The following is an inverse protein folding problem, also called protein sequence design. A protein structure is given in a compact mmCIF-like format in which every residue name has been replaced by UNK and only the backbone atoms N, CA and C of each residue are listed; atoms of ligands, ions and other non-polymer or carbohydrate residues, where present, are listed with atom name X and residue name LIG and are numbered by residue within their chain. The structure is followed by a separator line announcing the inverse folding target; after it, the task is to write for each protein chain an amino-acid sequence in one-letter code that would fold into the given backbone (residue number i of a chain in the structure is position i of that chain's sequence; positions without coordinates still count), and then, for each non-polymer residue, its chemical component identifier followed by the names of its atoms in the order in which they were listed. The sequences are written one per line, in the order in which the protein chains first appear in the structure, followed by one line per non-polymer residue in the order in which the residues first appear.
data_IF_641687427041
#
_entry.id   IF_641687427041
#
_cell.length_a   1.000
_cell.length_b   1.000
_cell.length_c   1.000
_cell.angle_alpha   90.00
_cell.angle_beta   90.00
_cell.angle_gamma   90.00
#
_symmetry.space_group_name_H-M   'P 1'
#
loop_
_entity.id
_entity.type
_entity.pdbx_description
1 polymer ?
#
# COMPACT_ATOMS: atom_id res chain seq x y z
N UNK A 1 -1.79 -10.76 -18.90
CA UNK A 1 -2.29 -10.47 -20.30
C UNK A 1 -0.81 -10.23 -20.78
N UNK A 2 -0.37 -10.16 -21.87
CA UNK A 2 1.00 -9.76 -22.51
C UNK A 2 0.43 -8.27 -22.54
N UNK A 3 1.32 -7.47 -22.81
CA UNK A 3 1.76 -5.88 -23.33
C UNK A 3 1.02 -5.96 -24.73
N UNK A 4 0.63 -5.16 -25.17
CA UNK A 4 0.61 -4.51 -26.51
C UNK A 4 0.85 -3.46 -27.26
N UNK A 5 1.15 -2.32 -25.64
CA UNK A 5 1.39 -1.12 -25.69
C UNK A 5 2.47 -0.31 -24.67
N UNK A 6 3.32 0.31 -24.76
CA UNK A 6 4.15 0.48 -23.89
C UNK A 6 3.59 1.64 -22.66
N UNK A 7 2.26 2.04 -22.38
CA UNK A 7 1.39 2.33 -21.30
C UNK A 7 1.11 1.13 -20.68
N UNK A 8 1.06 -0.10 -21.40
CA UNK A 8 0.38 -1.06 -20.56
C UNK A 8 1.54 -1.78 -19.70
N UNK A 9 2.59 -1.63 -20.48
CA UNK A 9 3.85 -1.43 -19.79
C UNK A 9 3.99 -0.88 -18.45
N UNK A 10 3.75 -0.05 -18.09
CA UNK A 10 3.95 0.66 -17.25
C UNK A 10 2.92 0.86 -16.13
N UNK A 11 1.72 0.28 -16.55
CA UNK A 11 0.84 -0.18 -15.80
C UNK A 11 1.06 -1.71 -14.83
N UNK A 12 1.58 -2.56 -15.71
CA UNK A 12 2.01 -3.28 -15.11
C UNK A 12 2.78 -3.11 -14.06
N UNK A 13 4.09 -2.78 -14.10
CA UNK A 13 5.01 -2.55 -13.66
C UNK A 13 4.48 -1.67 -11.61
N UNK A 14 3.37 -0.54 -12.39
CA UNK A 14 2.83 -0.21 -10.83
C UNK A 14 2.00 -1.38 -10.33
N UNK A 15 1.30 -2.13 -11.12
CA UNK A 15 0.46 -3.00 -10.48
C UNK A 15 0.73 -4.11 -9.81
N UNK A 16 2.31 -4.69 -10.19
CA UNK A 16 3.36 -5.52 -9.46
C UNK A 16 3.72 -4.40 -8.20
N UNK A 17 4.41 -3.44 -8.32
CA UNK A 17 4.42 -2.11 -7.28
C UNK A 17 3.89 -2.62 -6.33
N UNK A 18 2.46 -1.93 -6.80
CA UNK A 18 1.05 -2.07 -5.54
C UNK A 18 1.32 -3.07 -5.16
N UNK A 19 0.77 -4.37 -5.50
CA UNK A 19 0.80 -5.69 -5.18
C UNK A 19 2.06 -6.12 -4.28
N UNK A 20 3.13 -5.64 -4.57
CA UNK A 20 3.73 -5.99 -3.26
C UNK A 20 3.53 -5.01 -2.11
N UNK A 21 3.44 -4.06 -1.80
CA UNK A 21 3.45 -3.40 -0.78
C UNK A 21 1.99 -4.08 0.08
N UNK A 22 0.77 -4.06 -1.02
CA UNK A 22 -0.44 -5.32 -0.43
C UNK A 22 -0.09 -6.59 0.71
N UNK A 23 1.12 -6.99 -0.29
CA UNK A 23 1.32 -8.23 0.03
C UNK A 23 2.06 -8.34 1.54
N UNK A 24 2.98 -6.99 1.51
CA UNK A 24 3.41 -6.84 2.54
C UNK A 24 3.04 -6.41 3.92
N UNK A 25 1.80 -5.41 3.55
CA UNK A 25 0.70 -4.82 4.84
C UNK A 25 0.27 -6.15 4.88
N UNK A 26 -0.33 -7.15 4.16
CA UNK A 26 -1.47 -8.18 4.58
C UNK A 26 -0.55 -9.36 5.04
N UNK A 27 0.57 -9.61 5.10
CA UNK A 27 1.75 -10.53 5.87
C UNK A 27 1.92 -9.67 7.30
N UNK A 28 1.85 -8.19 7.21
CA UNK A 28 2.27 -7.47 8.83
C UNK A 28 0.78 -7.86 9.40
N UNK A 29 0.15 -7.40 9.28
CA UNK A 29 -1.12 -7.55 10.08
C UNK A 29 -1.34 -8.78 10.59
N UNK A 30 -1.34 -10.48 9.29
CA UNK A 30 -1.35 -11.77 9.74
C UNK A 30 -0.29 -11.60 11.40
N UNK A 31 0.66 -11.32 10.70
CA UNK A 31 1.76 -11.58 12.45
C UNK A 31 1.64 -10.93 13.27
N UNK A 32 1.08 -9.81 13.11
CA UNK A 32 0.58 -9.32 14.73
C UNK A 32 -0.59 -9.78 15.02
N UNK A 33 -1.77 -10.41 14.43
CA UNK A 33 -2.64 -10.74 14.98
C UNK A 33 -2.37 -12.37 15.72
N UNK A 34 -1.13 -13.07 14.72
CA UNK A 34 -0.91 -14.32 15.63
C UNK A 34 -0.31 -14.03 16.56
N UNK A 35 0.47 -12.77 17.07
CA UNK A 35 1.14 -12.68 18.17
C UNK A 35 0.71 -12.32 19.01
N UNK A 36 -0.83 -11.69 19.02
CA UNK A 36 -1.84 -11.51 19.91
C UNK A 36 -2.32 -12.74 20.58
N UNK A 37 -2.57 -13.69 19.74
CA UNK A 37 -2.86 -14.76 19.82
C UNK A 37 -2.42 -15.77 21.14
N UNK A 38 -0.66 -15.68 20.76
CA UNK A 38 -0.14 -16.41 21.13
C UNK A 38 0.07 -15.31 23.12
N UNK A 39 -0.03 -14.56 22.96
CA UNK A 39 0.43 -13.88 23.89
C UNK A 39 -0.59 -14.01 25.26
N UNK A 40 -0.04 -14.26 26.39
CA UNK A 40 -0.50 -14.48 27.56
C UNK A 40 -0.60 -13.85 28.45
N UNK A 41 0.23 -12.28 28.06
CA UNK A 41 0.28 -11.04 29.21
C UNK A 41 -1.04 -10.23 28.84
N UNK A 42 -1.46 -9.99 29.52
CA UNK A 42 -2.86 -8.93 29.56
C UNK A 42 -2.42 -7.75 30.02
N UNK A 43 -2.21 -6.00 29.30
CA UNK A 43 -2.06 -4.77 29.94
C UNK A 43 -3.04 -3.81 29.32
N UNK A 44 -3.90 -3.51 30.58
CA UNK A 44 -5.26 -2.88 30.80
C UNK A 44 -4.77 -1.53 29.90
N UNK A 45 -3.92 -0.48 30.76
CA UNK A 45 -3.14 0.59 30.27
C UNK A 45 -3.09 0.94 28.54
N UNK A 46 -3.13 -0.19 27.78
CA UNK A 46 -2.68 -0.24 26.88
C UNK A 46 -3.69 0.16 25.85
N UNK A 47 -5.21 0.11 26.10
CA UNK A 47 -6.44 0.53 25.60
C UNK A 47 -6.55 2.05 25.20
N UNK A 48 -5.83 2.57 26.03
CA UNK A 48 -5.43 4.31 25.64
C UNK A 48 -4.70 5.16 24.74
N UNK A 49 -3.67 4.56 24.12
CA UNK A 49 -2.35 4.63 23.67
C UNK A 49 -2.78 5.71 22.51
N UNK A 50 -2.61 7.11 22.57
CA UNK A 50 -2.83 7.88 21.60
C UNK A 50 -1.68 7.86 20.86
N UNK A 51 -0.24 7.65 21.35
CA UNK A 51 0.56 7.77 20.89
C UNK A 51 0.74 6.50 19.61
N UNK A 52 0.01 5.30 19.94
CA UNK A 52 0.37 4.13 19.05
C UNK A 52 -0.80 4.18 17.78
N UNK A 53 -1.86 4.82 18.41
CA UNK A 53 -3.02 5.69 17.20
C UNK A 53 -1.99 6.29 16.04
N UNK A 54 -1.30 7.24 16.82
CA UNK A 54 -0.54 8.19 15.84
C UNK A 54 0.37 7.52 14.64
N UNK A 55 1.00 6.37 15.70
CA UNK A 55 1.81 6.00 14.69
C UNK A 55 1.28 4.78 13.00
N UNK A 56 0.11 4.13 14.05
CA UNK A 56 -0.65 3.27 12.56
C UNK A 56 -1.46 4.51 11.71
N UNK A 57 -1.37 5.54 12.43
CA UNK A 57 -2.40 6.20 11.32
C UNK A 57 -1.45 7.26 10.22
N UNK A 58 -0.15 7.33 10.66
CA UNK A 58 0.90 7.99 10.00
C UNK A 58 1.41 7.09 9.32
N UNK A 59 1.99 5.06 9.20
CA UNK A 59 2.33 4.43 8.77
C UNK A 59 1.30 4.35 7.37
N UNK A 60 0.04 3.82 7.33
CA UNK A 60 -0.38 4.14 5.80
C UNK A 60 -0.79 5.36 4.93
N UNK A 61 -1.00 6.61 5.47
CA UNK A 61 -0.45 7.40 5.15
C UNK A 61 -0.05 8.05 4.02
N UNK A 62 1.81 7.75 4.96
CA UNK A 62 3.34 7.74 4.05
C UNK A 62 3.16 6.67 3.28
N UNK A 63 2.72 5.06 2.94
CA UNK A 63 2.61 3.87 1.89
C UNK A 63 1.19 4.40 0.80
N UNK A 64 0.26 5.67 1.10
CA UNK A 64 -0.75 6.07 0.03
C UNK A 64 0.12 6.76 -0.71
N UNK A 65 0.59 7.69 -0.03
CA UNK A 65 1.45 8.54 -1.08
C UNK A 65 2.36 8.29 -1.92
N UNK A 66 3.11 7.44 -1.29
CA UNK A 66 4.47 6.82 -2.03
C UNK A 66 3.76 5.86 -3.33
N UNK A 67 2.18 5.28 -3.34
CA UNK A 67 1.37 4.60 -4.31
C UNK A 67 1.29 5.48 -5.52
N UNK A 68 0.55 6.60 -4.71
CA UNK A 68 -0.36 8.08 -5.67
C UNK A 68 0.86 8.73 -6.39
N UNK A 69 2.09 8.87 -6.13
CA UNK A 69 3.10 9.54 -7.04
C UNK A 69 3.55 8.93 -8.51
N UNK A 70 3.70 7.55 -8.09
CA UNK A 70 3.28 6.84 -9.44
C UNK A 70 2.48 6.64 -10.56
N UNK A 71 1.35 6.59 -9.69
CA UNK A 71 -0.53 6.56 -10.34
C UNK A 71 -0.56 7.65 -10.94
N UNK A 72 -0.30 8.45 -10.48
CA UNK A 72 -0.64 10.37 -11.10
C UNK A 72 0.24 10.23 -12.18
N UNK A 73 1.47 10.02 -12.22
CA UNK A 73 2.59 10.02 -13.39
C UNK A 73 2.11 9.58 -14.65
N UNK A 74 1.24 7.99 -14.39
CA UNK A 74 0.93 7.08 -15.42
C UNK A 74 -0.27 7.41 -15.90
N UNK A 75 -1.21 8.28 -15.22
CA UNK A 75 -2.62 8.79 -15.53
C UNK A 75 -2.39 9.94 -16.69
N UNK A 76 -1.25 10.56 -16.33
CA UNK A 76 -0.92 12.09 -17.49
C UNK A 76 -0.48 11.38 -18.55
N UNK A 77 0.31 10.28 -18.57
CA UNK A 77 1.05 9.63 -19.75
C UNK A 77 0.06 8.98 -20.65
N UNK A 78 -0.82 8.42 -19.81
CA UNK A 78 -2.31 7.77 -20.64
C UNK A 78 -3.33 8.95 -21.29
N UNK A 79 -3.68 9.84 -20.23
CA UNK A 79 -4.39 10.84 -21.16
C UNK A 79 -3.74 11.71 -22.72
N UNK A 80 -1.98 12.16 -22.40
CA UNK A 80 -1.58 12.59 -23.68
C UNK A 80 -1.54 11.51 -24.90
N UNK A 81 -1.24 10.36 -24.34
CA UNK A 81 -1.39 8.88 -25.44
C UNK A 81 -3.29 9.11 -26.31
N UNK A 82 -3.91 9.05 -25.09
CA UNK A 82 -5.08 9.14 -25.72
C UNK A 82 -5.90 10.63 -26.50
N UNK A 83 -5.50 11.75 -26.27
CA UNK A 83 -5.54 13.15 -26.69
C UNK A 83 -5.06 13.00 -27.94
N UNK A 84 -3.58 12.26 -27.94
CA UNK A 84 -2.55 12.65 -29.51
C UNK A 84 -3.07 11.44 -30.21
N UNK A 85 -4.09 10.94 -30.46
CA UNK A 85 -4.84 10.12 -31.38
C UNK A 85 -6.38 10.32 -31.44
#
# INVERSE_FOLDING_TARGET
QNSNTPTFDMMIFFHDFTMMILIFITILILFIMFSLIYNKFVNRFLLQGHMIELIWTISPMLILIFIAIPSIKILYLTDEMYNNK
#
